data_IF_810278970290
#
_entry.id   IF_810278970290
#
_cell.length_a   1.000
_cell.length_b   1.000
_cell.length_c   1.000
_cell.angle_alpha   90.00
_cell.angle_beta   90.00
_cell.angle_gamma   90.00
#
_symmetry.space_group_name_H-M   'P 1'
#
loop_
_entity.id
_entity.type
_entity.pdbx_description
1 polymer ?
#
# COMPACT_ATOMS: atom_id res chain seq x y z
N UNK A 1 42.69 45.19 -7.18
CA UNK A 1 41.57 44.78 -6.82
C UNK A 1 41.46 43.52 -6.76
N UNK A 2 41.91 42.14 -7.09
CA UNK A 2 41.29 40.59 -7.73
C UNK A 2 40.68 39.71 -6.08
N UNK A 3 39.20 39.19 -6.44
CA UNK A 3 38.85 37.93 -5.87
C UNK A 3 39.13 37.06 -6.00
N UNK A 4 39.95 36.26 -4.84
CA UNK A 4 40.37 35.03 -5.34
C UNK A 4 39.46 34.05 -5.77
N UNK A 5 39.53 33.11 -6.64
CA UNK A 5 38.76 31.74 -7.39
C UNK A 5 38.54 31.03 -6.65
N UNK A 6 37.77 30.27 -5.54
CA UNK A 6 37.71 29.18 -5.14
C UNK A 6 38.25 27.97 -5.48
N UNK A 7 38.86 26.60 -5.08
CA UNK A 7 38.58 25.26 -5.96
C UNK A 7 37.32 24.54 -5.82
N UNK A 8 36.94 24.06 -6.67
CA UNK A 8 36.43 23.10 -6.81
C UNK A 8 37.14 21.66 -6.26
N UNK A 9 36.31 21.18 -5.26
CA UNK A 9 37.10 20.12 -4.78
C UNK A 9 36.26 18.69 -5.22
N UNK A 10 36.58 17.33 -5.49
CA UNK A 10 36.42 16.55 -6.83
C UNK A 10 35.20 15.47 -5.53
N UNK A 11 34.24 15.09 -6.50
CA UNK A 11 32.83 14.25 -5.67
C UNK A 11 33.77 12.94 -5.43
N UNK A 12 34.25 12.10 -4.08
CA UNK A 12 34.78 10.64 -4.42
C UNK A 12 33.29 10.61 -3.55
N UNK A 13 33.42 9.22 -4.26
CA UNK A 13 32.20 8.56 -3.54
C UNK A 13 32.24 8.30 -2.54
N UNK A 14 30.88 7.53 -1.92
CA UNK A 14 31.09 6.51 -0.39
C UNK A 14 29.43 6.34 -0.96
N UNK A 15 29.51 5.26 -1.99
CA UNK A 15 27.95 3.37 -1.52
C UNK A 15 28.66 3.77 0.18
N UNK A 16 27.46 3.32 0.64
CA UNK A 16 27.28 2.68 2.20
C UNK A 16 25.46 2.83 2.24
N UNK A 17 24.88 2.02 1.62
CA UNK A 17 23.87 1.04 2.33
C UNK A 17 23.92 1.33 3.77
N UNK A 18 22.72 2.88 4.18
CA UNK A 18 22.07 3.02 5.26
C UNK A 18 20.92 1.87 5.07
N UNK A 19 21.38 1.17 5.72
CA UNK A 19 20.19 0.65 6.38
C UNK A 19 19.04 1.18 6.96
N UNK A 20 17.43 1.09 6.77
CA UNK A 20 16.50 1.68 7.94
C UNK A 20 17.18 2.53 8.94
N UNK A 21 17.37 3.42 8.87
CA UNK A 21 17.53 3.78 10.16
C UNK A 21 16.00 4.92 10.41
N UNK A 22 15.70 4.44 11.69
CA UNK A 22 14.68 4.96 12.39
C UNK A 22 14.61 6.54 12.57
N UNK A 23 12.58 6.34 12.73
CA UNK A 23 12.36 8.02 12.51
C UNK A 23 12.75 9.06 11.51
N UNK A 24 11.65 9.57 11.07
CA UNK A 24 10.40 10.25 11.06
C UNK A 24 9.48 9.68 11.05
N UNK A 25 8.48 10.86 11.99
CA UNK A 25 7.38 10.85 12.22
C UNK A 25 6.86 10.97 10.95
N UNK A 26 5.93 10.93 10.46
CA UNK A 26 5.02 11.23 9.35
C UNK A 26 4.18 12.11 9.74
N UNK A 27 4.71 13.49 9.49
CA UNK A 27 3.83 14.37 9.61
C UNK A 27 2.91 14.77 8.25
N UNK A 28 1.43 13.99 8.51
CA UNK A 28 0.97 14.31 7.07
C UNK A 28 0.62 15.75 7.05
N UNK A 29 0.23 16.08 5.91
CA UNK A 29 -0.11 17.52 5.54
C UNK A 29 -1.17 18.01 5.97
N UNK A 30 -1.28 18.91 6.68
CA UNK A 30 -2.09 19.88 7.51
C UNK A 30 -3.78 19.94 6.22
N UNK A 31 -3.74 19.70 5.43
CA UNK A 31 -4.50 19.89 4.25
C UNK A 31 -5.06 18.79 4.05
N UNK A 32 -4.86 17.51 4.46
CA UNK A 32 -5.28 16.22 4.56
C UNK A 32 -6.10 15.98 5.53
N UNK A 33 -5.48 16.91 6.66
CA UNK A 33 -6.22 16.33 8.49
C UNK A 33 -7.65 17.53 8.73
N UNK A 34 -8.24 17.93 7.34
CA UNK A 34 -9.18 18.61 7.74
C UNK A 34 -9.89 19.91 8.39
N UNK A 35 -9.55 21.09 7.24
CA UNK A 35 -10.16 22.73 7.81
C UNK A 35 -11.29 22.20 7.19
N UNK A 36 -12.15 23.99 7.48
CA UNK A 36 -13.53 23.94 7.41
C UNK A 36 -14.13 23.10 5.89
N UNK A 37 -14.84 22.77 6.12
CA UNK A 37 -15.75 21.55 4.66
C UNK A 37 -15.31 20.47 4.30
N UNK A 38 -13.81 19.44 5.55
CA UNK A 38 -13.72 18.42 5.66
C UNK A 38 -15.15 17.71 5.86
N UNK A 39 -15.34 16.39 4.90
CA UNK A 39 -17.02 16.08 4.98
C UNK A 39 -16.85 14.63 5.85
N UNK A 40 -15.10 14.16 6.02
CA UNK A 40 -15.48 13.31 6.66
C UNK A 40 -14.39 12.95 8.31
N UNK A 41 -14.85 12.04 8.73
CA UNK A 41 -14.16 12.11 10.61
C UNK A 41 -12.79 11.23 10.52
N UNK A 42 -11.65 11.60 9.47
CA UNK A 42 -10.88 10.16 9.38
C UNK A 42 -9.81 11.54 9.93
N UNK A 43 -8.98 11.04 11.31
CA UNK A 43 -8.36 11.70 11.87
C UNK A 43 -7.53 10.53 12.56
N UNK A 44 -6.08 10.75 12.90
CA UNK A 44 -5.04 10.28 13.24
C UNK A 44 -5.29 9.59 15.36
N UNK A 45 -5.23 8.39 15.29
CA UNK A 45 -5.37 7.87 16.58
C UNK A 45 -6.43 7.73 16.46
N UNK A 46 -7.71 7.57 15.63
CA UNK A 46 -9.48 7.85 16.31
C UNK A 46 -9.43 6.13 15.00
N UNK A 47 -10.46 5.42 15.97
CA UNK A 47 -11.46 4.47 15.15
C UNK A 47 -12.73 5.04 15.02
N UNK A 48 -13.16 4.58 13.90
CA UNK A 48 -14.25 4.95 12.79
C UNK A 48 -14.40 3.11 12.76
N UNK A 49 -15.95 3.28 12.50
CA UNK A 49 -17.12 2.43 11.76
C UNK A 49 -16.50 2.02 10.90
N UNK A 50 -17.43 0.67 10.65
CA UNK A 50 -16.70 0.75 9.03
C UNK A 50 -17.64 1.36 8.17
N UNK A 51 -16.55 0.85 6.66
CA UNK A 51 -16.89 2.00 6.11
C UNK A 51 -16.71 1.68 4.64
N UNK A 52 -17.53 1.72 3.41
CA UNK A 52 -16.94 1.74 2.33
C UNK A 52 -16.50 3.30 1.88
N UNK A 53 -15.52 2.83 1.17
CA UNK A 53 -14.03 4.10 0.86
C UNK A 53 -13.61 3.72 -0.30
N UNK A 54 -13.47 5.15 -1.39
CA UNK A 54 -13.04 4.95 -2.73
C UNK A 54 -11.46 6.15 -2.23
N UNK A 55 -10.74 5.93 -3.09
CA UNK A 55 -9.40 6.69 -3.12
C UNK A 55 -9.06 6.70 -4.46
N UNK A 56 -7.88 7.89 -4.69
CA UNK A 56 -7.21 7.91 -5.62
C UNK A 56 -5.81 6.86 -5.16
N UNK A 57 -4.87 6.33 -5.87
CA UNK A 57 -3.69 5.08 -5.45
C UNK A 57 -2.99 5.52 -7.31
N UNK A 58 -1.53 5.72 -5.79
CA UNK A 58 -0.18 5.50 -6.59
C UNK A 58 0.47 4.53 -6.82
N UNK A 59 0.95 3.69 -7.80
CA UNK A 59 1.45 2.54 -7.43
C UNK A 59 2.58 2.63 -8.44
N UNK A 60 3.66 1.92 -7.50
CA UNK A 60 5.58 1.86 -8.63
C UNK A 60 5.73 0.43 -8.76
N UNK A 61 5.58 -0.42 -9.57
CA UNK A 61 6.16 -1.64 -9.74
C UNK A 61 7.75 -1.69 -10.51
N UNK A 62 8.46 -2.72 -9.84
CA UNK A 62 9.41 -3.09 -10.44
C UNK A 62 9.27 -4.46 -11.31
N UNK A 63 9.10 -4.52 -12.13
CA UNK A 63 8.51 -6.04 -12.94
C UNK A 63 9.81 -6.43 -14.24
N UNK A 64 10.03 -7.60 -14.10
CA UNK A 64 11.09 -8.40 -15.33
C UNK A 64 10.05 -9.44 -16.01
N UNK A 65 9.98 -9.18 -17.38
CA UNK A 65 9.10 -10.18 -18.01
C UNK A 65 10.18 -10.96 -18.96
N UNK A 66 10.33 -11.79 -19.33
CA UNK A 66 10.98 -12.60 -19.72
C UNK A 66 10.71 -12.25 -21.26
N UNK A 67 11.48 -12.37 -22.12
CA UNK A 67 11.32 -11.70 -23.96
C UNK A 67 10.98 -10.60 -24.15
N UNK A 68 10.55 -10.04 -22.87
CA UNK A 68 10.45 -8.11 -23.18
C UNK A 68 11.31 -7.29 -22.64
N UNK A 69 11.54 -7.44 -21.50
CA UNK A 69 13.13 -6.59 -20.27
C UNK A 69 12.45 -6.65 -19.49
N UNK A 70 13.06 -5.67 -18.57
CA UNK A 70 13.14 -4.98 -17.18
C UNK A 70 12.81 -3.68 -16.97
N UNK A 71 11.60 -3.09 -16.53
CA UNK A 71 11.53 -1.78 -16.45
C UNK A 71 10.42 -2.04 -14.71
N UNK A 72 10.72 -0.43 -14.62
CA UNK A 72 9.78 0.69 -13.32
C UNK A 72 8.79 1.22 -13.80
N UNK A 73 7.90 0.84 -14.09
CA UNK A 73 6.49 1.49 -14.17
C UNK A 73 5.70 2.52 -13.18
N UNK A 74 5.21 3.61 -13.06
CA UNK A 74 4.23 3.97 -12.50
C UNK A 74 2.56 4.55 -12.55
N UNK A 75 1.69 3.88 -11.80
CA UNK A 75 1.03 3.51 -11.70
C UNK A 75 -0.37 4.89 -11.67
N UNK A 76 -1.15 5.14 -12.30
CA UNK A 76 -2.29 6.03 -11.08
C UNK A 76 -3.29 5.50 -11.61
N UNK A 77 -4.75 5.48 -10.98
CA UNK A 77 -5.82 5.09 -10.90
C UNK A 77 -6.80 5.22 -9.67
N UNK A 78 -7.54 4.32 -8.88
CA UNK A 78 -8.58 4.40 -8.09
C UNK A 78 -8.69 3.06 -7.32
N UNK A 79 -8.95 2.98 -5.80
CA UNK A 79 -9.26 1.77 -5.85
C UNK A 79 -10.64 1.79 -4.74
N UNK A 80 -11.18 0.56 -4.45
CA UNK A 80 -12.37 0.66 -3.71
C UNK A 80 -12.32 -0.06 -2.14
N UNK A 81 -12.14 0.07 -1.13
CA UNK A 81 -12.09 -0.57 -0.06
C UNK A 81 -13.24 -0.70 0.60
N UNK A 82 -13.82 -1.76 1.29
CA UNK A 82 -14.76 -2.40 2.25
C UNK A 82 -13.60 -2.31 3.60
N UNK A 83 -13.76 -1.36 4.55
CA UNK A 83 -13.34 -1.62 5.90
C UNK A 83 -14.69 -2.00 6.92
N UNK A 84 -14.12 -3.02 7.70
CA UNK A 84 -14.74 -3.58 8.77
C UNK A 84 -14.23 -2.61 9.80
N UNK A 85 -15.60 -2.97 10.67
CA UNK A 85 -15.75 -2.38 12.32
C UNK A 85 -14.22 -3.09 13.20
N UNK A 86 -13.64 -2.25 14.11
CA UNK A 86 -12.32 -2.47 14.56
C UNK A 86 -12.36 -3.74 15.48
N UNK A 87 -12.08 -4.22 16.00
CA UNK A 87 -12.05 -5.52 16.95
C UNK A 87 -10.85 -5.30 18.05
N UNK A 88 -11.13 -5.45 19.72
CA UNK A 88 -9.94 -5.62 20.27
C UNK A 88 -9.93 -7.53 20.38
N UNK A 89 -8.84 -7.24 21.04
CA UNK A 89 -8.63 -8.87 21.37
C UNK A 89 -9.75 -9.29 22.62
N UNK A 90 -9.81 -10.56 22.88
CA UNK A 90 -10.92 -11.25 24.41
C UNK A 90 -10.34 -9.84 25.39
N UNK A 91 -11.57 -9.52 26.50
CA UNK A 91 -11.15 -8.91 27.80
C UNK A 91 -10.31 -7.42 27.42
N UNK A 92 -9.75 -7.24 25.91
CA UNK A 92 -8.79 -6.12 26.13
C UNK A 92 -10.67 -4.76 25.80
N UNK A 93 -9.96 -3.54 26.03
CA UNK A 93 -10.79 -2.28 25.70
C UNK A 93 -10.81 -2.27 24.32
N UNK A 94 -11.48 -1.55 23.99
CA UNK A 94 -11.79 -0.97 22.30
C UNK A 94 -10.68 0.13 22.05
N UNK A 95 -9.97 0.34 22.08
CA UNK A 95 -8.88 1.68 21.97
C UNK A 95 -8.11 1.63 20.31
N UNK A 96 -7.48 2.78 20.00
CA UNK A 96 -6.58 2.96 19.09
C UNK A 96 -5.83 1.83 19.06
N UNK A 97 -4.87 1.80 20.02
CA UNK A 97 -3.84 0.97 20.51
C UNK A 97 -4.12 -0.74 20.56
N UNK A 98 -5.30 -1.26 21.34
CA UNK A 98 -5.78 -2.72 21.03
C UNK A 98 -6.60 -3.03 19.96
N UNK A 99 -6.52 -1.94 18.65
CA UNK A 99 -7.35 -2.55 18.48
C UNK A 99 -6.75 -3.33 16.72
N UNK A 100 -7.45 -4.38 15.87
CA UNK A 100 -7.34 -4.85 14.70
C UNK A 100 -8.27 -4.43 13.58
N UNK A 101 -7.94 -3.67 13.16
CA UNK A 101 -8.93 -3.26 11.94
C UNK A 101 -8.43 -3.96 10.40
N UNK A 102 -9.34 -4.59 9.80
CA UNK A 102 -8.60 -4.99 8.79
C UNK A 102 -9.95 -4.70 7.07
N UNK A 103 -9.66 -4.83 6.27
CA UNK A 103 -10.41 -4.24 5.22
C UNK A 103 -10.59 -5.07 3.76
N UNK A 104 -11.63 -5.23 2.89
CA UNK A 104 -11.22 -6.19 2.18
C UNK A 104 -10.86 -5.23 0.80
N UNK A 105 -10.49 -5.52 -0.26
CA UNK A 105 -10.07 -4.84 -1.40
C UNK A 105 -11.32 -5.29 -2.48
N UNK A 106 -12.36 -4.49 -2.57
CA UNK A 106 -13.23 -4.59 -3.57
C UNK A 106 -13.40 -4.30 -5.40
N UNK A 107 -12.30 -3.03 -5.16
CA UNK A 107 -11.85 -2.83 -7.13
C UNK A 107 -10.37 -2.45 -6.56
N UNK A 108 -9.48 -2.04 -7.24
CA UNK A 108 -7.89 -1.64 -8.04
C UNK A 108 -8.16 -1.81 -9.47
N UNK A 109 -8.09 -0.21 -9.40
CA UNK A 109 -7.84 -0.08 -11.00
C UNK A 109 -6.60 0.47 -11.17
N UNK A 110 -5.47 0.68 -12.04
CA UNK A 110 -4.20 1.36 -11.65
C UNK A 110 -3.77 1.29 -12.94
N UNK A 111 -3.64 2.53 -14.34
CA UNK A 111 -2.35 2.40 -15.39
C UNK A 111 -1.44 3.27 -15.39
N UNK A 112 -0.67 2.78 -15.94
CA UNK A 112 0.65 3.13 -16.35
C UNK A 112 1.16 2.81 -17.89
N UNK A 113 2.37 3.30 -18.19
CA UNK A 113 3.09 3.15 -19.73
C UNK A 113 4.99 3.17 -19.36
N UNK A 114 5.13 2.05 -19.90
CA UNK A 114 6.23 1.45 -20.18
C UNK A 114 6.94 1.53 -20.89
N UNK A 115 8.05 2.47 -21.33
CA UNK A 115 8.68 2.25 -23.10
C UNK A 115 9.07 0.72 -23.05
N UNK A 116 9.34 -0.45 -22.59
CA UNK A 116 9.53 -1.94 -22.32
C UNK A 116 8.43 -2.46 -22.33
N UNK A 117 6.92 -2.22 -21.76
CA UNK A 117 5.90 -3.16 -21.92
C UNK A 117 4.70 -2.24 -22.18
N UNK A 118 4.78 -0.98 -23.12
CA UNK A 118 3.65 -0.57 -23.84
C UNK A 118 2.75 0.11 -22.59
N UNK A 119 1.26 0.42 -22.79
CA UNK A 119 0.62 0.41 -21.61
C UNK A 119 0.28 -1.19 -20.46
N UNK A 120 0.44 -0.42 -19.05
CA UNK A 120 0.49 -1.45 -18.10
C UNK A 120 -0.75 -0.98 -17.27
N UNK A 121 -1.67 -2.16 -17.24
CA UNK A 121 -3.03 -1.75 -16.15
C UNK A 121 -2.42 -3.48 -14.92
N UNK A 122 -2.80 -2.46 -13.60
CA UNK A 122 -3.18 -3.24 -12.57
C UNK A 122 -4.43 -3.55 -11.91
N UNK A 123 -4.65 -4.55 -11.81
CA UNK A 123 -6.05 -4.50 -11.11
C UNK A 123 -5.88 -6.09 -9.78
N UNK A 124 -7.10 -6.20 -8.99
CA UNK A 124 -7.09 -7.74 -8.23
C UNK A 124 -7.48 -8.46 -9.21
N UNK A 125 -7.32 -10.28 -8.59
CA UNK A 125 -7.14 -11.32 -9.45
C UNK A 125 -8.81 -11.50 -9.14
N UNK A 126 -9.44 -11.73 -10.49
CA UNK A 126 -10.94 -11.79 -9.98
C UNK A 126 -10.86 -13.38 -9.21
N UNK A 127 -12.07 -13.38 -8.71
CA UNK A 127 -12.41 -14.67 -7.55
C UNK A 127 -11.18 -14.89 -6.57
N UNK A 128 -9.94 -14.20 -5.97
CA UNK A 128 -9.12 -14.23 -5.03
C UNK A 128 -9.62 -13.28 -3.98
N UNK A 129 -9.69 -13.14 -2.72
CA UNK A 129 -10.19 -12.14 -1.66
C UNK A 129 -8.76 -11.77 -1.33
N UNK A 130 -8.70 -10.10 -1.23
CA UNK A 130 -7.45 -9.51 -1.19
C UNK A 130 -8.19 -8.26 0.02
N UNK A 131 -7.12 -8.07 0.84
CA UNK A 131 -7.64 -7.07 1.68
C UNK A 131 -6.21 -6.90 2.29
N UNK A 132 -6.36 -5.73 3.99
CA UNK A 132 -5.62 -5.43 4.77
C UNK A 132 -5.92 -5.49 6.18
N UNK A 133 -4.61 -5.52 7.06
CA UNK A 133 -5.12 -5.84 8.14
C UNK A 133 -4.10 -4.89 9.00
N UNK A 134 -4.27 -3.86 9.45
CA UNK A 134 -4.23 -3.02 10.84
C UNK A 134 -4.02 -3.22 11.88
N UNK A 135 -3.15 -3.91 12.51
CA UNK A 135 -2.72 -4.56 14.38
C UNK A 135 -1.84 -3.99 14.75
N UNK A 136 -2.59 -3.93 16.55
CA UNK A 136 -1.53 -3.30 17.00
C UNK A 136 -0.04 -3.75 17.04
N UNK A 137 1.01 -3.10 17.09
CA UNK A 137 2.30 -2.86 17.17
C UNK A 137 2.99 -2.92 18.67
N UNK A 138 4.02 -3.93 18.70
CA UNK A 138 4.45 -3.52 20.36
C UNK A 138 4.39 -2.12 21.00
N UNK A 139 3.86 -1.97 22.13
CA UNK A 139 3.68 -0.91 22.84
C UNK A 139 5.11 0.12 22.79
N UNK A 140 4.85 1.01 22.30
CA UNK A 140 6.30 2.30 22.49
C UNK A 140 6.33 2.10 24.21
N UNK A 141 7.92 2.46 24.26
CA UNK A 141 8.25 2.31 26.26
C UNK A 141 7.95 3.23 26.25
N UNK A 142 7.27 4.58 25.74
CA UNK A 142 6.93 6.05 26.08
C UNK A 142 4.94 5.72 26.57
N UNK A 143 4.81 5.70 27.47
CA UNK A 143 3.33 5.32 28.17
C UNK A 143 2.72 6.72 27.37
N UNK A 144 2.66 7.58 26.99
CA UNK A 144 2.76 9.09 26.61
C UNK A 144 2.37 9.18 24.80
N UNK A 145 2.57 8.04 24.20
CA UNK A 145 2.92 7.95 22.99
C UNK A 145 1.74 7.14 21.77
N UNK A 146 0.83 7.84 21.47
CA UNK A 146 -0.53 6.62 20.56
C UNK A 146 0.22 5.99 19.59
N UNK A 147 0.59 4.66 19.19
CA UNK A 147 0.97 3.40 19.10
C UNK A 147 0.70 3.84 17.42
N UNK A 148 1.95 3.95 16.62
CA UNK A 148 1.97 3.76 15.22
C UNK A 148 1.40 2.05 14.58
N UNK A 149 0.65 1.82 13.94
CA UNK A 149 0.17 0.12 13.92
C UNK A 149 0.53 -0.09 12.19
N UNK A 150 1.40 -1.78 12.54
CA UNK A 150 1.70 -2.20 11.36
C UNK A 150 0.00 -2.33 10.18
N UNK A 151 0.46 -1.97 9.08
CA UNK A 151 -0.48 -2.29 8.24
C UNK A 151 0.04 -3.30 7.52
N UNK A 152 -0.44 -4.46 6.80
CA UNK A 152 0.09 -5.24 6.04
C UNK A 152 -1.01 -5.99 4.68
N UNK A 153 -1.09 -5.19 3.60
CA UNK A 153 -1.80 -5.23 2.47
C UNK A 153 -1.77 -6.28 1.83
N UNK A 154 -2.30 -7.44 1.34
CA UNK A 154 -2.29 -8.80 0.88
C UNK A 154 -3.24 -8.67 -0.32
N UNK A 155 -2.55 -8.55 -1.43
CA UNK A 155 -2.82 -8.70 -2.86
C UNK A 155 -2.90 -10.03 -3.76
N UNK A 156 -3.28 -10.43 -5.15
CA UNK A 156 -3.36 -11.00 -6.04
C UNK A 156 -3.48 -10.30 -6.92
N UNK A 157 -2.19 -9.06 -7.75
CA UNK A 157 -2.54 -8.48 -8.73
C UNK A 157 -1.95 -9.09 -9.49
N UNK A 158 -2.85 -8.35 -10.51
CA UNK A 158 -3.22 -8.91 -12.24
C UNK A 158 -2.73 -7.58 -13.41
N UNK A 159 -1.71 -8.10 -13.77
CA UNK A 159 -1.13 -7.17 -14.77
C UNK A 159 -1.58 -7.79 -16.39
N UNK A 160 -2.17 -6.51 -16.96
CA UNK A 160 -2.71 -6.96 -18.23
C UNK A 160 -1.20 -5.89 -19.09
N UNK A 161 -0.32 -6.28 -19.80
CA UNK A 161 0.80 -5.69 -20.03
C UNK A 161 0.32 -5.91 -22.20
N UNK A 162 0.41 -4.71 -22.71
CA UNK A 162 0.16 -4.12 -23.94
C UNK A 162 1.35 -5.03 -24.43
N UNK A 163 2.52 -5.34 -24.81
CA UNK A 163 3.51 -5.48 -25.35
C UNK A 163 3.73 -6.92 -25.61
N UNK A 164 3.29 -7.79 -24.49
CA UNK A 164 2.76 -8.80 -24.86
C UNK A 164 1.43 -9.35 -24.82
N UNK A 165 0.09 -8.51 -24.75
CA UNK A 165 -0.43 -8.96 -25.87
C UNK A 165 -1.82 -10.00 -24.31
N UNK A 166 -1.67 -10.40 -23.62
CA UNK A 166 -1.72 -11.00 -22.29
C UNK A 166 -1.66 -10.30 -20.98
N UNK A 167 -2.41 -11.72 -19.94
CA UNK A 167 -2.45 -11.00 -18.93
C UNK A 167 -1.28 -11.79 -17.82
N UNK A 168 -0.66 -11.22 -16.98
CA UNK A 168 0.07 -11.95 -15.99
C UNK A 168 -0.50 -11.79 -14.63
N UNK A 169 0.09 -12.61 -14.03
CA UNK A 169 -0.22 -12.63 -12.03
C UNK A 169 0.63 -13.32 -11.61
N UNK A 170 0.40 -13.45 -9.92
CA UNK A 170 1.30 -14.05 -9.04
C UNK A 170 0.79 -15.56 -8.95
N UNK A 171 -0.16 -16.27 -9.49
CA UNK A 171 -0.67 -17.44 -9.09
C UNK A 171 -1.07 -17.59 -7.84
N UNK A 172 -1.09 -18.33 -7.01
CA UNK A 172 -1.35 -18.82 -5.94
C UNK A 172 -0.72 -18.09 -4.75
N UNK A 173 0.47 -17.00 -4.97
CA UNK A 173 1.18 -16.30 -3.89
C UNK A 173 0.85 -14.99 -3.89
N UNK A 174 0.73 -14.62 -2.49
CA UNK A 174 0.01 -13.58 -1.60
C UNK A 174 1.00 -12.41 -1.71
N UNK A 175 0.73 -11.71 -2.23
CA UNK A 175 2.23 -10.05 -2.35
C UNK A 175 1.56 -9.68 -1.36
N UNK A 176 2.53 -9.27 -0.22
CA UNK A 176 2.61 -9.14 1.12
C UNK A 176 3.27 -7.46 1.37
N UNK A 177 2.32 -6.37 0.70
CA UNK A 177 2.98 -4.67 1.25
C UNK A 177 2.80 -4.51 2.79
N UNK A 178 3.75 -4.13 3.32
CA UNK A 178 4.13 -3.70 4.64
C UNK A 178 4.10 -2.10 4.35
N UNK A 179 3.40 -1.52 5.66
CA UNK A 179 3.47 0.07 6.16
C UNK A 179 3.38 0.06 8.00
N UNK A 180 3.49 1.22 7.96
CA UNK A 180 3.13 1.92 9.47
C UNK A 180 2.34 2.72 9.30
N UNK A 181 1.07 2.30 10.33
CA UNK A 181 0.10 3.78 9.78
C UNK A 181 -0.79 4.36 11.29
N UNK A 182 -0.50 5.77 11.11
CA UNK A 182 -1.41 6.35 12.31
C UNK A 182 -2.83 6.45 12.66
N UNK A 183 -3.56 6.71 10.90
CA UNK A 183 -4.85 6.36 10.78
C UNK A 183 -5.42 5.48 9.85
N UNK A 184 -6.48 5.23 9.96
CA UNK A 184 -7.46 4.13 9.05
C UNK A 184 -8.40 5.12 8.36
N UNK A 185 -8.78 5.17 7.03
CA UNK A 185 -7.62 4.51 6.11
C UNK A 185 -6.34 5.20 6.01
N UNK A 186 -5.33 4.44 5.56
CA UNK A 186 -4.11 5.23 6.12
C UNK A 186 -3.78 5.94 4.49
N UNK A 187 -4.43 7.38 4.44
CA UNK A 187 -4.43 8.41 3.64
C UNK A 187 -2.92 9.01 3.50
N UNK A 188 -1.92 9.10 2.49
CA UNK A 188 -0.69 9.52 1.99
C UNK A 188 0.29 8.76 2.46
N UNK A 189 -0.08 7.52 3.39
CA UNK A 189 0.75 6.40 3.62
C UNK A 189 1.40 5.06 2.43
N UNK A 190 2.49 4.89 2.64
CA UNK A 190 2.98 3.98 1.02
C UNK A 190 3.51 2.54 2.40
N UNK A 191 2.87 1.33 1.39
CA UNK A 191 2.82 0.54 1.82
C UNK A 191 3.83 -0.14 0.73
N UNK A 192 5.06 -0.90 1.09
CA UNK A 192 5.65 -1.73 0.63
C UNK A 192 6.23 -2.61 0.52
N UNK A 193 6.90 -3.59 -0.70
CA UNK A 193 7.69 -4.77 -0.37
C UNK A 193 8.94 -4.98 -1.57
N UNK A 194 9.99 -5.66 -0.99
CA UNK A 194 11.11 -5.76 -1.63
C UNK A 194 11.37 -7.27 -2.08
N UNK A 195 10.10 -7.98 -1.80
CA UNK A 195 10.01 -9.26 -2.54
C UNK A 195 9.88 -9.68 -3.66
N UNK A 196 10.80 -10.38 -4.10
CA UNK A 196 10.39 -10.98 -5.33
C UNK A 196 9.23 -12.29 -5.85
N UNK A 197 8.12 -11.92 -6.27
CA UNK A 197 6.99 -12.74 -6.40
C UNK A 197 7.48 -13.31 -8.18
N UNK A 198 7.27 -14.71 -8.74
CA UNK A 198 7.28 -14.81 -10.01
C UNK A 198 5.96 -14.98 -10.53
N UNK A 199 6.02 -14.14 -11.79
CA UNK A 199 4.86 -14.08 -12.71
C UNK A 199 4.93 -15.32 -13.52
N UNK A 200 3.04 -15.32 -13.57
CA UNK A 200 2.40 -16.12 -14.54
C UNK A 200 1.55 -15.79 -15.50
N UNK A 201 1.54 -16.59 -16.97
CA UNK A 201 0.60 -16.38 -17.57
C UNK A 201 -0.54 -16.87 -17.62
N UNK A 202 -1.39 -16.84 -18.43
CA UNK A 202 -3.12 -17.75 -17.88
C UNK A 202 -2.87 -19.14 -17.82
N UNK A 203 -1.75 -19.92 -18.87
CA UNK A 203 -1.25 -21.15 -19.26
C UNK A 203 -0.74 -21.54 -17.84
N UNK A 204 -0.54 -20.73 -16.93
CA UNK A 204 0.59 -21.06 -15.73
C UNK A 204 2.37 -21.05 -15.96
N UNK A 205 2.77 -20.86 -17.01
CA UNK A 205 4.25 -20.47 -17.27
C UNK A 205 4.68 -19.45 -16.59
N UNK A 206 5.73 -19.91 -16.12
CA UNK A 206 6.60 -18.75 -15.55
C UNK A 206 6.90 -17.81 -16.98
N UNK A 207 6.66 -16.41 -16.76
CA UNK A 207 6.99 -15.76 -17.52
C UNK A 207 7.55 -14.39 -17.32
N UNK A 208 8.33 -14.35 -15.86
CA UNK A 208 8.35 -12.73 -15.39
C UNK A 208 8.97 -13.20 -13.57
N UNK A 209 8.77 -11.86 -13.21
CA UNK A 209 9.05 -11.81 -11.76
C UNK A 209 8.38 -10.19 -11.67
N UNK A 210 7.48 -9.96 -10.41
CA UNK A 210 7.52 -9.07 -9.57
C UNK A 210 8.43 -8.52 -8.65
N UNK A 211 9.70 -7.44 -8.49
CA UNK A 211 10.94 -7.62 -8.12
C UNK A 211 10.61 -6.74 -6.63
N UNK A 212 9.75 -5.77 -6.95
CA UNK A 212 9.17 -4.42 -5.86
C UNK A 212 7.83 -4.28 -6.31
N UNK A 213 7.37 -3.85 -4.93
CA UNK A 213 6.05 -2.99 -5.56
C UNK A 213 5.95 -2.04 -4.14
N UNK A 214 5.16 -1.01 -4.63
CA UNK A 214 4.91 -0.11 -3.48
C UNK A 214 4.23 0.43 -4.36
N UNK A 215 2.86 0.87 -3.00
CA UNK A 215 1.37 1.13 -3.05
C UNK A 215 0.97 2.70 -2.06
N UNK A 216 0.49 3.78 -3.01
CA UNK A 216 0.40 4.78 -1.77
C UNK A 216 -1.61 4.94 -2.30
N UNK A 217 -1.56 5.44 -1.03
CA UNK A 217 -3.16 5.63 -0.82
C UNK A 217 -3.14 7.32 -0.88
N UNK A 218 -3.72 7.51 -2.00
CA UNK A 218 -3.63 9.16 -1.95
C UNK A 218 -4.82 9.68 -1.56
N UNK A 219 -5.75 10.70 -2.18
CA UNK A 219 -7.04 11.43 -1.67
C UNK A 219 -7.68 10.76 -1.60
N UNK A 220 -8.97 10.83 -0.56
CA UNK A 220 -10.40 9.92 -0.53
C UNK A 220 -11.32 10.95 -1.00
N UNK A 221 -11.73 9.99 -2.04
CA UNK A 221 -13.15 10.40 -2.86
C UNK A 221 -14.26 10.17 -2.62
N UNK A 222 -14.75 9.29 -1.91
CA UNK A 222 -15.41 9.03 -0.98
C UNK A 222 -15.77 7.93 0.45
N UNK A 223 -16.55 8.21 1.75
CA UNK A 223 -16.53 7.65 2.42
C UNK A 223 -18.04 7.33 2.67
N UNK A 224 -18.65 5.96 2.75
CA UNK A 224 -19.87 6.02 3.51
C UNK A 224 -20.17 5.31 4.29
N UNK A 225 -20.24 5.22 5.37
CA UNK A 225 -20.61 4.52 6.59
C UNK A 225 -21.41 3.56 6.28
N UNK A 226 -21.10 2.10 6.85
CA UNK A 226 -22.20 0.57 6.34
C UNK A 226 -22.18 0.36 7.73
N UNK A 227 -23.41 -0.28 7.63
CA UNK A 227 -23.50 -1.57 8.81
C UNK A 227 -22.38 -1.99 8.66
N UNK A 228 -22.46 -2.93 9.81
CA UNK A 228 -20.86 -4.01 10.53
C UNK A 228 -21.11 -5.03 8.95
N UNK A 229 -19.67 -5.22 8.32
CA UNK A 229 -20.03 -6.12 7.38
C UNK A 229 -19.17 -7.33 7.88
N UNK A 230 -19.92 -8.79 7.58
CA UNK A 230 -18.97 -9.88 8.07
C UNK A 230 -18.02 -10.18 6.96
N UNK A 231 -17.04 -10.52 7.56
CA UNK A 231 -15.68 -10.42 6.69
C UNK A 231 -15.50 -11.91 6.07
N UNK A 232 -15.44 -12.38 4.80
CA UNK A 232 -15.65 -13.26 4.29
C UNK A 232 -14.55 -14.36 4.79
N UNK A 233 -14.83 -15.83 4.82
CA UNK A 233 -14.58 -16.68 5.03
C UNK A 233 -13.19 -16.74 4.78
N UNK A 234 -12.97 -17.05 3.27
CA UNK A 234 -11.36 -16.41 2.06
C UNK A 234 -10.86 -15.81 3.08
N UNK A 235 -11.17 -14.55 2.77
CA UNK A 235 -10.89 -13.12 3.46
C UNK A 235 -10.23 -13.40 4.62
N UNK A 236 -10.25 -13.89 5.79
CA UNK A 236 -10.03 -14.27 7.09
C UNK A 236 -9.27 -15.06 7.48
N UNK A 237 -9.11 -15.70 6.45
CA UNK A 237 -7.32 -17.18 6.04
C UNK A 237 -6.43 -16.27 5.53
N UNK A 238 -6.66 -15.26 4.74
CA UNK A 238 -6.08 -14.43 4.08
C UNK A 238 -5.32 -13.29 5.09
N UNK A 239 -5.93 -12.94 5.57
CA UNK A 239 -5.91 -11.45 7.01
C UNK A 239 -5.28 -12.45 8.13
N UNK A 240 -5.49 -13.69 8.61
CA UNK A 240 -4.75 -14.24 9.74
C UNK A 240 -3.54 -13.94 9.61
#
# INVERSE_FOLDING_TARGET
MSEPQRPLKPLVENEQSAALSSAEVVKGHEAAWGGEGNLYPIRPYTLTSASLEAFTVRERIHVRVEGLGEDIVDLHGMAVYRRHDPKAADGQPLTWANSTITAQFLALQVTGHSEVFGQVRVSNSPGKAEGARVKPSPPPEDHGIQPIKDCITMLYPRFEVEELGTTIDTGSKIVRLESRVAMVPPIGDVSRTSQSYTLFDPEGRQVGELIAADIEIGSLIHHVPIQSAVIPADLAEVLA
#
